data_IF_633257095006
#
_entry.id   IF_633257095006
#
_cell.length_a   1.000
_cell.length_b   1.000
_cell.length_c   1.000
_cell.angle_alpha   90.00
_cell.angle_beta   90.00
_cell.angle_gamma   90.00
#
_symmetry.space_group_name_H-M   'P 1'
#
loop_
_entity.id
_entity.type
_entity.pdbx_description
1 polymer ?
#
# COMPACT_ATOMS: atom_id res chain seq x y z
N UNK A 1 -20.16 9.47 -12.00
CA UNK A 1 -19.99 9.66 -10.21
C UNK A 1 -18.89 8.75 -9.85
N UNK A 2 -18.13 9.39 -8.98
CA UNK A 2 -16.86 9.21 -9.03
C UNK A 2 -16.73 8.15 -7.45
N UNK A 3 -16.11 7.70 -7.00
CA UNK A 3 -16.09 5.91 -5.94
C UNK A 3 -15.69 7.00 -4.76
N UNK A 4 -15.60 6.54 -4.03
CA UNK A 4 -15.34 7.13 -2.34
C UNK A 4 -13.82 7.28 -2.31
N UNK A 5 -13.53 8.61 -1.49
CA UNK A 5 -11.63 8.51 -1.58
C UNK A 5 -11.27 8.62 -0.12
N UNK A 6 -10.21 7.72 -0.14
CA UNK A 6 -9.27 7.57 1.09
C UNK A 6 -8.17 8.34 0.73
N UNK A 7 -7.69 9.30 1.71
CA UNK A 7 -6.51 9.91 1.71
C UNK A 7 -5.53 10.18 3.20
N UNK A 8 -4.27 9.56 2.97
CA UNK A 8 -3.52 9.46 4.70
C UNK A 8 -2.15 10.44 4.33
N UNK A 9 -1.85 11.08 4.99
CA UNK A 9 -0.42 11.82 5.08
C UNK A 9 0.14 11.50 5.67
N UNK A 10 1.42 10.88 5.69
CA UNK A 10 2.28 10.82 7.04
C UNK A 10 3.68 10.78 6.70
N UNK A 11 4.49 11.13 7.84
CA UNK A 11 6.22 11.09 6.87
C UNK A 11 7.13 10.52 7.77
N UNK A 12 7.61 9.70 7.42
CA UNK A 12 8.96 9.02 7.76
C UNK A 12 9.67 8.92 7.86
N UNK A 13 10.55 8.54 8.65
CA UNK A 13 11.92 9.38 8.92
C UNK A 13 13.14 8.46 8.13
N UNK A 14 12.81 8.46 6.90
CA UNK A 14 14.00 7.68 6.10
C UNK A 14 13.58 8.58 4.55
N UNK A 15 14.75 8.79 3.48
CA UNK A 15 14.92 9.31 2.25
C UNK A 15 14.04 8.42 1.66
N UNK A 16 13.57 9.44 0.62
CA UNK A 16 12.41 8.58 -0.42
C UNK A 16 12.95 7.76 -1.22
N UNK A 17 13.63 7.37 -1.48
CA UNK A 17 14.01 6.11 -2.39
C UNK A 17 14.29 5.21 -1.05
N UNK A 18 14.13 5.15 -0.35
CA UNK A 18 13.87 4.08 0.52
C UNK A 18 12.74 3.57 1.08
N UNK A 19 11.63 4.63 0.92
CA UNK A 19 10.46 5.04 1.36
C UNK A 19 10.04 4.14 -0.34
N UNK A 20 10.22 4.39 -1.52
CA UNK A 20 9.96 4.33 -2.79
C UNK A 20 10.01 2.51 -2.55
N UNK A 21 11.57 2.26 -2.24
CA UNK A 21 12.03 0.89 -2.48
C UNK A 21 10.93 -0.24 -1.74
N UNK A 22 10.38 0.58 -0.56
CA UNK A 22 9.37 0.02 0.49
C UNK A 22 8.38 -0.45 -0.16
N UNK A 23 8.11 0.15 -0.90
CA UNK A 23 6.59 -0.21 -1.39
C UNK A 23 6.73 -0.56 -2.79
N UNK A 24 7.81 -0.98 -3.32
CA UNK A 24 8.32 -1.61 -5.25
C UNK A 24 9.45 -2.93 -4.82
N UNK A 25 9.75 -2.97 -3.37
CA UNK A 25 10.04 -4.70 -3.42
C UNK A 25 9.52 -5.32 -2.79
N UNK A 26 9.21 -6.45 -3.54
CA UNK A 26 8.40 -7.57 -2.91
C UNK A 26 8.73 -8.09 -1.28
N UNK A 27 10.26 -8.45 -1.27
CA UNK A 27 10.54 -8.77 0.19
C UNK A 27 10.51 -7.87 1.02
N UNK A 28 10.69 -6.47 0.64
CA UNK A 28 10.42 -5.66 1.74
C UNK A 28 8.88 -5.24 1.89
N UNK A 29 7.78 -5.54 1.38
CA UNK A 29 6.05 -5.75 1.20
C UNK A 29 5.89 -6.16 2.36
N UNK A 30 6.57 -7.60 1.88
CA UNK A 30 6.04 -8.64 3.03
C UNK A 30 6.14 -8.61 4.56
N UNK A 31 7.41 -7.69 4.99
CA UNK A 31 7.16 -7.25 6.21
C UNK A 31 6.35 -6.31 6.52
N UNK A 32 5.53 -5.74 5.74
CA UNK A 32 5.30 -4.31 6.46
C UNK A 32 3.44 -4.28 6.15
N UNK A 33 2.94 -5.28 4.93
CA UNK A 33 1.79 -4.85 4.25
C UNK A 33 0.93 -6.13 4.82
N UNK A 34 0.81 -5.57 6.37
CA UNK A 34 -0.80 -6.25 7.41
C UNK A 34 -0.61 -5.13 7.87
N UNK A 35 -2.37 -5.34 8.69
CA UNK A 35 -2.63 -4.30 9.66
C UNK A 35 -2.48 -4.64 11.20
N UNK A 36 -2.33 -5.96 10.75
CA UNK A 36 -1.75 -6.66 12.52
C UNK A 36 -0.21 -7.07 12.56
N UNK A 37 0.23 -6.94 13.84
CA UNK A 37 1.48 -7.62 13.89
C UNK A 37 1.50 -8.80 14.19
N UNK A 38 0.76 -9.89 14.06
CA UNK A 38 0.60 -11.08 14.30
C UNK A 38 -0.27 -11.46 12.82
N UNK A 39 -0.68 -10.80 11.94
CA UNK A 39 -0.87 -11.49 10.58
C UNK A 39 0.52 -11.06 10.03
N UNK A 40 0.56 -12.02 8.52
CA UNK A 40 1.91 -12.17 7.57
C UNK A 40 1.29 -11.53 6.20
N UNK A 41 1.77 -11.25 6.04
CA UNK A 41 1.86 -10.96 4.05
C UNK A 41 2.89 -12.60 4.04
N UNK A 42 1.81 -13.19 3.19
CA UNK A 42 2.46 -14.25 2.92
C UNK A 42 2.58 -14.47 0.95
N UNK A 43 2.26 -13.49 0.08
CA UNK A 43 2.75 -13.61 -0.82
C UNK A 43 2.87 -11.84 -1.21
N UNK A 44 3.62 -11.83 -2.00
CA UNK A 44 3.78 -10.83 -2.55
C UNK A 44 4.79 -10.99 -4.13
N UNK A 45 4.27 -10.59 -5.16
CA UNK A 45 5.19 -10.32 -6.47
C UNK A 45 5.12 -8.48 -6.78
N UNK A 46 5.90 -8.28 -7.91
CA UNK A 46 5.94 -7.16 -7.87
C UNK A 46 6.74 -7.50 -9.46
N UNK A 47 5.83 -6.65 -10.68
CA UNK A 47 6.59 -6.63 -12.00
C UNK A 47 6.72 -5.23 -12.17
N UNK A 48 8.02 -4.22 -11.62
CA UNK A 48 8.00 -3.11 -11.59
C UNK A 48 8.66 -2.09 -12.91
N UNK A 49 7.36 -2.58 -13.27
CA UNK A 49 7.11 -1.62 -14.95
C UNK A 49 5.78 -0.97 -15.09
N UNK A 50 5.51 -0.03 -16.17
CA UNK A 50 4.15 0.43 -16.40
C UNK A 50 3.63 -0.92 -17.44
N UNK A 51 2.49 -1.37 -16.41
CA UNK A 51 1.46 -2.17 -16.80
C UNK A 51 1.90 -3.61 -16.31
N UNK A 52 3.52 -3.67 -15.35
CA UNK A 52 3.39 -5.22 -14.77
C UNK A 52 1.97 -5.47 -13.74
N UNK A 53 2.63 -6.54 -13.15
CA UNK A 53 1.48 -6.94 -12.05
C UNK A 53 2.14 -6.49 -10.44
N UNK A 54 1.33 -6.11 -9.78
CA UNK A 54 1.63 -6.18 -8.51
C UNK A 54 1.03 -7.35 -7.61
N UNK A 55 0.87 -7.91 -6.41
CA UNK A 55 -0.08 -8.91 -5.84
C UNK A 55 0.53 -8.94 -4.45
N UNK A 56 -0.48 -8.77 -3.53
CA UNK A 56 -0.28 -9.53 -2.18
C UNK A 56 -1.35 -10.14 -1.18
N UNK A 57 -0.82 -11.39 -0.85
CA UNK A 57 -1.48 -11.81 0.06
C UNK A 57 -1.46 -11.68 1.56
N UNK A 58 -2.25 -11.27 2.10
CA UNK A 58 -2.22 -11.15 4.00
C UNK A 58 -3.05 -12.29 4.61
N UNK A 59 -2.40 -12.86 5.52
CA UNK A 59 -3.33 -13.81 5.99
C UNK A 59 -3.28 -13.75 8.14
N UNK A 60 -5.10 -13.63 8.08
CA UNK A 60 -5.17 -13.78 9.28
C UNK A 60 -5.32 -14.94 10.22
N UNK A 61 -4.23 -15.35 11.06
CA UNK A 61 -4.18 -16.03 11.65
C UNK A 61 -5.13 -16.94 12.72
N UNK A 62 -6.18 -15.63 13.29
CA UNK A 62 -6.88 -15.87 14.37
C UNK A 62 -7.80 -16.14 13.61
N UNK A 63 -8.65 -16.27 12.28
CA UNK A 63 -9.78 -16.30 11.54
C UNK A 63 -9.47 -17.42 10.20
N UNK A 64 -8.24 -17.63 10.22
CA UNK A 64 -7.50 -18.68 8.99
C UNK A 64 -8.16 -18.32 7.65
N UNK A 65 -8.06 -16.59 7.16
CA UNK A 65 -8.68 -16.24 6.68
C UNK A 65 -7.10 -15.36 5.90
N UNK A 66 -7.31 -15.93 4.36
CA UNK A 66 -6.04 -14.94 3.65
C UNK A 66 -7.24 -14.23 2.71
N UNK A 67 -6.49 -12.52 2.86
CA UNK A 67 -7.31 -11.38 1.78
C UNK A 67 -6.02 -10.78 0.90
N UNK A 68 -6.65 -11.28 -0.42
CA UNK A 68 -5.16 -10.81 -1.36
C UNK A 68 -5.76 -10.00 -2.49
N UNK A 69 -5.11 -9.18 -3.21
CA UNK A 69 -5.70 -8.29 -3.67
C UNK A 69 -4.18 -7.93 -5.01
N UNK A 70 -4.47 -7.15 -6.14
CA UNK A 70 -3.40 -7.03 -6.82
C UNK A 70 -3.97 -5.74 -7.87
N UNK A 71 -3.15 -5.84 -9.07
CA UNK A 71 -3.32 -4.75 -9.71
C UNK A 71 -1.93 -4.17 -11.23
N UNK A 72 -2.11 -3.50 -11.24
CA UNK A 72 -1.03 -3.19 -12.33
C UNK A 72 -0.48 -1.85 -12.31
N UNK A 73 0.27 -1.50 -12.45
CA UNK A 73 1.17 -0.54 -12.48
C UNK A 73 0.98 0.43 -13.29
N UNK A 74 0.44 1.81 -13.31
CA UNK A 74 0.37 2.58 -13.56
C UNK A 74 1.03 3.94 -13.76
N UNK A 75 2.31 4.20 -13.07
CA UNK A 75 2.94 5.25 -13.19
C UNK A 75 3.92 4.90 -12.15
N UNK A 76 5.09 5.15 -12.70
CA UNK A 76 6.24 4.24 -11.71
C UNK A 76 7.28 6.03 -12.28
N UNK A 77 7.74 6.83 -11.17
CA UNK A 77 8.61 7.66 -10.91
C UNK A 77 9.55 8.05 -9.93
N UNK A 78 10.53 6.98 -9.86
CA UNK A 78 11.17 6.99 -8.82
C UNK A 78 11.89 8.38 -8.22
N UNK A 79 12.01 8.63 -6.98
CA UNK A 79 11.18 8.35 -6.14
C UNK A 79 10.31 8.91 -5.50
N UNK A 80 9.77 9.66 -6.76
CA UNK A 80 8.73 10.83 -6.41
C UNK A 80 7.33 10.32 -6.50
N UNK A 81 6.91 9.45 -7.33
CA UNK A 81 5.49 9.22 -7.31
C UNK A 81 4.99 7.81 -7.90
N UNK A 82 4.18 6.84 -7.13
CA UNK A 82 3.80 5.55 -8.08
C UNK A 82 2.41 5.66 -7.77
N UNK A 83 2.18 4.63 -9.04
CA UNK A 83 0.29 4.73 -8.34
C UNK A 83 0.04 3.22 -9.25
N UNK A 84 -0.79 2.62 -9.20
CA UNK A 84 -1.42 1.54 -9.89
C UNK A 84 -2.84 1.25 -8.98
N UNK A 85 -3.41 0.07 -10.20
CA UNK A 85 -4.79 -0.42 -9.87
C UNK A 85 -4.90 -1.30 -9.11
N UNK A 86 -5.92 -1.28 -8.26
CA UNK A 86 -5.81 -2.20 -6.96
C UNK A 86 -7.64 -2.98 -6.88
N UNK A 87 -7.18 -4.41 -6.78
CA UNK A 87 -8.51 -5.10 -6.74
C UNK A 87 -8.75 -5.70 -5.75
N UNK A 88 -9.36 -6.47 -4.80
CA UNK A 88 -9.64 -7.16 -3.83
C UNK A 88 -10.16 -8.41 -4.67
N UNK A 89 -9.41 -9.44 -3.92
CA UNK A 89 -10.30 -11.36 -4.62
C UNK A 89 -11.65 -11.31 -4.13
N UNK A 90 -12.67 -11.47 -5.09
CA UNK A 90 -13.40 -11.19 -4.84
C UNK A 90 -14.45 -10.30 -4.89
N UNK A 91 -13.89 -9.12 -4.84
CA UNK A 91 -14.59 -7.97 -5.40
C UNK A 91 -14.67 -7.31 -6.36
N UNK A 92 -15.98 -7.40 -7.27
CA UNK A 92 -15.31 -6.66 -8.56
C UNK A 92 -14.84 -5.17 -8.62
N UNK A 93 -15.13 -4.21 -7.53
CA UNK A 93 -14.73 -2.43 -7.35
C UNK A 93 -13.32 -3.00 -8.12
N UNK A 94 -13.33 -1.60 -8.83
CA UNK A 94 -11.35 -1.25 -9.63
C UNK A 94 -11.18 -0.18 -8.66
N UNK A 95 -10.41 -0.05 -8.27
CA UNK A 95 -9.30 0.83 -7.47
C UNK A 95 -8.36 1.72 -8.00
N UNK A 96 -7.58 2.70 -7.66
CA UNK A 96 -6.78 3.05 -7.79
C UNK A 96 -5.58 3.99 -6.57
N UNK A 97 -4.65 2.97 -6.52
CA UNK A 97 -3.34 3.73 -5.27
C UNK A 97 -2.92 4.72 -5.70
N UNK A 98 -2.55 6.17 -5.19
CA UNK A 98 -1.27 6.99 -5.83
C UNK A 98 -0.80 7.30 -4.58
N UNK A 99 0.41 6.85 -4.84
CA UNK A 99 1.42 7.60 -3.64
C UNK A 99 2.32 8.74 -4.32
N UNK A 100 2.85 9.86 -3.62
CA UNK A 100 3.32 10.79 -3.76
C UNK A 100 4.56 10.90 -2.75
N UNK A 101 6.10 10.74 -3.25
CA UNK A 101 6.67 11.11 -2.12
C UNK A 101 7.51 11.75 -2.11
N UNK A 102 7.77 13.16 -1.19
CA UNK A 102 8.61 14.46 -0.62
C UNK A 102 9.42 14.02 0.16
N UNK A 103 10.44 14.22 -0.24
CA UNK A 103 11.84 14.12 0.92
C UNK A 103 11.67 15.45 1.14
N UNK A 104 12.32 15.79 2.32
CA UNK A 104 12.86 17.33 3.25
C UNK A 104 13.50 16.68 4.28
N UNK A 105 14.82 16.98 4.39
CA UNK A 105 16.24 16.96 5.27
C UNK A 105 16.14 15.35 5.63
N UNK A 106 15.88 14.68 4.70
CA UNK A 106 16.10 12.75 4.96
C UNK A 106 14.71 12.54 5.39
N UNK A 107 13.77 12.96 5.81
CA UNK A 107 12.33 12.64 6.19
C UNK A 107 11.62 12.32 4.95
N UNK A 108 10.63 11.62 4.13
CA UNK A 108 9.80 11.87 3.58
C UNK A 108 8.62 11.77 3.65
N UNK A 109 7.64 13.04 3.30
CA UNK A 109 5.86 12.89 3.81
C UNK A 109 5.46 12.00 2.16
N UNK A 110 4.54 11.04 2.43
CA UNK A 110 3.89 10.25 1.96
C UNK A 110 2.98 10.98 1.84
N UNK A 111 2.12 10.69 1.05
CA UNK A 111 0.72 11.25 0.32
C UNK A 111 0.11 9.96 -0.34
N UNK A 112 -0.65 9.87 0.67
CA UNK A 112 -1.28 8.28 -0.27
C UNK A 112 -2.80 8.40 -0.51
N UNK A 113 -3.17 8.09 -1.77
CA UNK A 113 -5.00 8.29 -2.03
C UNK A 113 -5.37 6.78 -2.79
N UNK A 114 -6.03 6.22 -1.98
CA UNK A 114 -7.02 5.47 -2.85
C UNK A 114 -8.29 5.53 -3.21
N UNK A 115 -8.56 4.97 -4.26
CA UNK A 115 -9.80 5.88 -5.04
C UNK A 115 -10.85 4.76 -5.08
N UNK A 116 -11.87 5.13 -5.57
CA UNK A 116 -12.57 4.25 -6.22
C UNK A 116 -13.36 3.42 -5.34
N UNK A 117 -12.94 3.08 -3.83
CA UNK A 117 -13.82 2.84 -2.90
C UNK A 117 -15.18 2.49 -3.18
N UNK A 118 -16.29 1.34 -2.39
CA UNK A 118 -17.55 1.41 -2.99
C UNK A 118 -18.69 1.85 -2.06
N UNK A 119 -17.91 2.20 -1.07
CA UNK A 119 -19.14 3.27 0.11
C UNK A 119 -17.69 3.60 1.35
N UNK A 120 -18.63 4.24 2.31
CA UNK A 120 -18.06 5.33 3.32
C UNK A 120 -17.25 4.24 4.18
N UNK A 121 -18.32 3.25 4.58
CA UNK A 121 -17.58 2.03 5.71
C UNK A 121 -16.54 2.01 5.11
N UNK A 122 -16.36 0.92 3.76
CA UNK A 122 -15.15 0.46 3.23
C UNK A 122 -13.71 1.81 3.62
N UNK A 123 -14.46 3.05 3.41
CA UNK A 123 -13.36 3.71 3.24
C UNK A 123 -12.83 4.21 4.76
N UNK A 124 -13.61 4.10 5.63
CA UNK A 124 -13.16 4.12 7.38
C UNK A 124 -12.41 2.37 7.61
N UNK A 125 -12.73 1.44 6.90
CA UNK A 125 -12.41 0.43 6.99
C UNK A 125 -11.10 0.22 6.55
N UNK A 126 -10.89 0.67 5.27
CA UNK A 126 -9.41 0.84 4.80
C UNK A 126 -8.13 2.20 5.38
N UNK A 127 -9.07 2.67 5.80
CA UNK A 127 -8.23 4.07 6.67
C UNK A 127 -7.66 3.25 7.67
N UNK A 128 -8.40 2.79 8.47
CA UNK A 128 -7.51 1.84 9.37
C UNK A 128 -6.73 0.97 9.63
N UNK A 129 -7.07 0.07 8.47
CA UNK A 129 -6.40 -0.87 7.62
C UNK A 129 -4.79 -0.55 7.62
N UNK A 130 -4.79 0.64 6.48
CA UNK A 130 -3.98 1.42 6.22
C UNK A 130 -3.04 1.93 7.23
N UNK A 131 -3.41 2.67 8.10
CA UNK A 131 -2.44 3.42 9.11
C UNK A 131 -2.17 2.69 9.91
N UNK A 132 -2.15 0.99 10.07
CA UNK A 132 -2.19 -0.10 10.98
C UNK A 132 -0.44 -0.33 9.92
N UNK A 133 -1.17 -0.70 8.65
CA UNK A 133 0.27 -0.98 7.69
C UNK A 133 1.25 -0.04 7.85
N UNK A 134 0.98 1.31 8.15
CA UNK A 134 2.45 1.82 7.99
C UNK A 134 2.79 1.98 9.21
N UNK A 135 2.17 1.85 10.66
CA UNK A 135 3.10 1.43 11.38
C UNK A 135 4.35 0.69 11.32
N UNK A 136 3.55 -0.67 10.94
CA UNK A 136 4.68 -1.44 10.56
C UNK A 136 4.90 -1.12 9.28
N UNK A 137 5.22 -0.47 8.35
CA UNK A 137 6.42 0.26 7.70
C UNK A 137 7.17 1.24 8.32
N UNK A 138 6.73 2.21 9.22
CA UNK A 138 7.57 2.97 9.66
C UNK A 138 8.47 2.16 10.77
N UNK A 139 8.15 0.78 11.23
CA UNK A 139 9.50 -0.73 12.39
C UNK A 139 9.95 -1.00 11.16
N UNK A 140 9.95 -1.07 9.68
CA UNK A 140 10.63 -1.48 8.75
C UNK A 140 11.93 -0.51 8.70
N UNK A 141 11.31 0.59 8.20
CA UNK A 141 12.63 2.14 7.55
C UNK A 141 13.42 2.48 8.88
N UNK A 142 12.50 2.03 10.41
CA UNK A 142 13.83 2.77 11.48
C UNK A 142 14.06 1.58 12.26
N UNK A 143 14.06 0.26 12.30
CA UNK A 143 14.70 -0.64 12.63
C UNK A 143 15.87 -1.28 11.87
#
# INVERSE_FOLDING_TARGET
MSGHTLRIVRTFAAPAQRVFDAWTSAEVMRRWWHPQPDWQATEASVDLRVGGDVRVVMHDPHRNVDYGGGGKYTEIDPPRRLAFTWYWDGNDTRQLIELDFEEHDGATTVTFTHRDLWNEQAVREHEDGWSRCFDQLELVLTG
#
